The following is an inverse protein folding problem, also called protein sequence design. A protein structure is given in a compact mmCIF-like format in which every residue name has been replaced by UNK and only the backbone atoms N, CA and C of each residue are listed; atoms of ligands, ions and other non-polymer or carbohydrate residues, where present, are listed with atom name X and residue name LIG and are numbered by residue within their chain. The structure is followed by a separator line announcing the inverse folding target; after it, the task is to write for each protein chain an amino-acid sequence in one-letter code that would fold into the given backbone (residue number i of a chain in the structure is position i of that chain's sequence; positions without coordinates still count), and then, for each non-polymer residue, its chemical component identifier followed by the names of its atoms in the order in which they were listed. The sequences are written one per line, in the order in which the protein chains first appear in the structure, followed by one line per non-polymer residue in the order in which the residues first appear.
data_IF_148379798031
#
_entry.id   IF_148379798031
#
_cell.length_a   1.000
_cell.length_b   1.000
_cell.length_c   1.000
_cell.angle_alpha   90.00
_cell.angle_beta   90.00
_cell.angle_gamma   90.00
#
_symmetry.space_group_name_H-M   'P 1'
#
loop_
_entity.id
_entity.type
_entity.pdbx_description
1 polymer ?
#
# COMPACT_ATOMS: atom_id res chain seq x y z
N UNK A 1 0.16 47.95 35.90
CA UNK A 1 0.30 46.77 35.48
C UNK A 1 -0.45 45.80 36.48
N UNK A 2 -1.65 45.70 36.46
CA UNK A 2 -2.23 45.20 37.75
C UNK A 2 -3.47 44.66 37.07
N UNK A 3 -3.02 43.43 36.42
CA UNK A 3 -3.91 42.44 35.35
C UNK A 3 -3.25 40.97 35.55
N UNK A 4 -2.24 40.61 36.21
CA UNK A 4 -1.39 39.23 36.09
C UNK A 4 -1.53 39.40 37.30
N UNK A 5 -1.50 37.56 38.08
CA UNK A 5 -1.40 36.57 39.12
C UNK A 5 -0.34 37.23 40.44
N UNK A 6 0.75 37.94 39.22
CA UNK A 6 2.48 38.53 39.65
C UNK A 6 2.46 39.44 39.80
N UNK A 7 2.91 39.72 41.11
CA UNK A 7 3.22 41.21 41.53
C UNK A 7 4.67 41.91 40.65
N UNK A 8 5.84 40.85 40.10
CA UNK A 8 6.80 41.40 39.64
C UNK A 8 7.11 40.32 38.45
N UNK A 9 7.94 40.69 37.33
CA UNK A 9 8.12 39.82 36.36
C UNK A 9 9.35 38.84 36.72
N UNK A 10 9.98 39.33 37.73
CA UNK A 10 11.05 38.01 38.24
C UNK A 10 10.48 37.13 38.74
N UNK A 11 9.32 37.76 39.72
CA UNK A 11 7.69 36.55 40.20
C UNK A 11 7.68 35.46 39.15
N UNK A 12 7.11 35.97 37.97
CA UNK A 12 6.49 34.99 36.49
C UNK A 12 7.69 34.37 36.40
N UNK A 13 8.86 34.82 35.98
CA UNK A 13 9.69 33.87 35.54
C UNK A 13 10.56 32.76 36.74
N UNK A 14 10.43 32.84 37.50
CA UNK A 14 10.92 32.23 38.74
C UNK A 14 9.47 31.42 38.88
N UNK A 15 8.54 31.29 38.46
CA UNK A 15 7.39 30.74 38.88
C UNK A 15 7.27 29.41 37.55
N UNK A 16 7.91 30.11 36.26
CA UNK A 16 7.83 29.05 35.62
C UNK A 16 9.08 27.88 34.99
N UNK A 17 10.12 28.57 36.11
CA UNK A 17 11.02 27.65 36.14
C UNK A 17 10.54 26.59 37.22
N UNK A 18 9.89 27.22 37.78
CA UNK A 18 9.45 25.94 39.46
C UNK A 18 7.99 25.15 38.77
N UNK A 19 7.25 25.54 37.80
CA UNK A 19 6.50 24.65 36.96
C UNK A 19 7.26 23.55 35.82
N UNK A 20 8.81 23.85 36.00
CA UNK A 20 8.86 23.31 34.57
C UNK A 20 8.65 22.93 33.55
N UNK A 21 7.83 24.45 32.91
CA UNK A 21 7.55 24.84 31.61
C UNK A 21 8.45 25.63 31.21
N UNK A 22 9.76 25.60 31.66
CA UNK A 22 10.72 26.47 31.04
C UNK A 22 12.10 26.55 31.52
N UNK A 23 13.55 26.24 31.18
CA UNK A 23 14.55 26.66 31.77
C UNK A 23 14.69 27.97 31.45
N UNK A 24 15.11 28.81 32.60
CA UNK A 24 15.18 29.89 33.72
C UNK A 24 16.54 29.85 33.62
N UNK A 25 17.33 30.62 32.94
CA UNK A 25 18.40 31.26 33.22
C UNK A 25 19.48 32.51 33.68
N UNK A 26 20.12 33.28 34.79
CA UNK A 26 20.10 33.79 35.13
C UNK A 26 21.31 34.65 34.44
N UNK A 27 21.89 35.68 33.87
CA UNK A 27 22.91 36.17 33.08
C UNK A 27 23.14 37.63 33.61
N UNK A 28 24.35 38.36 33.16
CA UNK A 28 24.65 39.90 33.67
C UNK A 28 23.77 40.94 32.87
N UNK A 29 22.95 40.09 31.91
CA UNK A 29 22.49 41.01 30.96
C UNK A 29 20.87 40.83 31.32
N UNK A 30 20.28 40.12 31.87
CA UNK A 30 19.04 39.61 32.63
C UNK A 30 18.81 38.39 32.55
N UNK A 31 16.83 38.02 32.79
CA UNK A 31 16.81 36.66 32.49
C UNK A 31 16.43 35.98 31.35
N UNK A 32 17.03 34.72 31.17
CA UNK A 32 17.15 34.35 29.53
C UNK A 32 15.98 32.72 29.74
N UNK A 33 14.51 32.81 29.40
CA UNK A 33 13.72 31.31 29.10
C UNK A 33 13.47 31.02 28.19
N UNK A 34 13.87 29.70 28.00
CA UNK A 34 13.71 28.77 27.22
C UNK A 34 12.49 27.67 27.45
N UNK A 35 11.26 27.42 26.65
CA UNK A 35 10.66 27.01 26.77
C UNK A 35 10.59 25.82 26.24
N UNK A 36 10.16 24.70 27.35
CA UNK A 36 10.59 23.10 27.40
C UNK A 36 9.22 22.82 27.39
N UNK A 37 9.01 22.01 25.74
CA UNK A 37 6.95 21.98 25.39
C UNK A 37 7.21 20.16 26.04
N UNK A 38 6.70 20.25 27.12
CA UNK A 38 6.69 19.27 28.46
C UNK A 38 4.85 18.47 28.27
N UNK A 39 4.41 18.66 27.04
CA UNK A 39 3.24 18.17 26.81
C UNK A 39 3.68 16.34 26.92
N UNK A 40 3.01 15.68 27.53
CA UNK A 40 2.79 14.22 27.67
C UNK A 40 2.28 13.46 26.66
N UNK A 41 1.77 14.19 25.42
CA UNK A 41 1.12 13.36 24.28
C UNK A 41 2.13 13.55 23.36
N UNK A 42 2.47 14.56 23.45
CA UNK A 42 4.20 14.35 22.14
C UNK A 42 4.76 13.77 22.70
N UNK A 43 5.45 13.58 23.76
CA UNK A 43 6.60 12.38 24.59
C UNK A 43 6.24 11.19 24.43
N UNK A 44 4.91 10.72 24.69
CA UNK A 44 4.36 9.57 24.46
C UNK A 44 4.17 9.38 22.53
N UNK A 45 4.38 10.07 21.81
CA UNK A 45 4.20 10.26 20.75
C UNK A 45 5.44 9.71 20.29
N UNK A 46 6.80 10.02 20.76
CA UNK A 46 8.14 10.27 20.09
C UNK A 46 8.19 8.88 20.80
N UNK A 47 7.95 8.54 22.14
CA UNK A 47 8.28 7.02 22.48
C UNK A 47 7.89 6.08 21.65
N UNK A 48 6.43 5.72 21.42
CA UNK A 48 6.09 5.61 20.96
C UNK A 48 7.07 5.08 19.38
N UNK A 49 7.51 6.26 18.38
CA UNK A 49 8.01 5.97 17.27
C UNK A 49 9.67 5.77 17.64
N UNK A 50 10.18 5.59 18.42
CA UNK A 50 11.14 5.69 18.86
C UNK A 50 11.40 3.91 19.25
N UNK A 51 10.35 3.49 19.85
CA UNK A 51 10.19 2.62 20.10
C UNK A 51 9.87 1.54 18.68
N UNK A 52 9.34 2.29 17.93
CA UNK A 52 8.62 1.24 16.85
C UNK A 52 10.04 1.56 15.92
N UNK A 53 10.61 2.23 15.67
CA UNK A 53 11.89 2.12 15.03
C UNK A 53 13.58 1.44 15.61
N UNK A 54 12.96 1.62 16.86
CA UNK A 54 14.12 0.25 17.52
C UNK A 54 13.75 -0.91 16.98
N UNK A 55 12.54 -1.27 17.24
CA UNK A 55 11.58 -2.91 16.58
C UNK A 55 12.06 -2.82 15.62
N UNK A 56 11.81 -2.70 14.58
CA UNK A 56 12.17 -1.79 13.09
C UNK A 56 14.09 -2.22 12.58
N UNK A 57 14.58 -1.56 13.50
CA UNK A 57 16.15 -1.82 13.45
C UNK A 57 16.30 -3.29 13.79
N UNK A 58 16.14 -3.63 14.69
CA UNK A 58 16.47 -5.00 15.65
C UNK A 58 16.13 -6.30 14.17
N UNK A 59 15.06 -6.12 13.60
CA UNK A 59 14.36 -6.57 12.68
C UNK A 59 15.19 -6.56 11.20
N UNK A 60 15.57 -5.64 10.71
CA UNK A 60 16.41 -4.86 9.73
C UNK A 60 17.58 -6.10 9.91
N UNK A 61 18.73 -5.19 11.00
CA UNK A 61 19.74 -6.04 11.64
C UNK A 61 19.63 -7.72 11.19
N UNK A 62 18.82 -8.57 11.74
CA UNK A 62 18.08 -10.06 11.60
C UNK A 62 18.16 -10.44 10.15
N UNK A 63 17.58 -9.00 9.36
CA UNK A 63 17.60 -9.46 8.09
C UNK A 63 18.72 -9.28 7.07
N UNK A 64 19.69 -8.37 7.33
CA UNK A 64 20.89 -7.96 6.90
C UNK A 64 21.94 -9.10 7.27
N UNK A 65 21.91 -9.95 8.05
CA UNK A 65 22.51 -11.18 8.97
C UNK A 65 22.40 -12.36 7.98
N UNK A 66 20.60 -12.44 7.45
CA UNK A 66 20.02 -13.46 6.62
C UNK A 66 20.81 -13.69 5.44
N UNK A 67 20.54 -12.02 4.92
CA UNK A 67 21.40 -11.43 3.83
C UNK A 67 22.87 -11.69 3.40
N UNK A 68 23.58 -11.32 4.19
CA UNK A 68 24.85 -11.80 4.56
C UNK A 68 25.78 -13.09 4.35
N UNK A 69 24.71 -13.90 5.20
CA UNK A 69 24.87 -14.98 5.12
C UNK A 69 24.37 -15.95 3.47
N UNK A 70 23.80 -15.80 3.03
CA UNK A 70 23.23 -16.43 2.09
C UNK A 70 24.48 -15.45 0.89
N UNK A 71 24.89 -14.49 0.53
CA UNK A 71 25.80 -13.93 -0.10
C UNK A 71 27.23 -14.74 -0.03
N UNK A 72 28.09 -14.92 1.45
CA UNK A 72 28.94 -15.37 1.83
C UNK A 72 28.97 -16.57 1.25
N UNK A 73 27.99 -17.63 1.34
CA UNK A 73 27.73 -18.84 0.86
C UNK A 73 27.69 -18.65 -0.77
N UNK A 74 26.92 -17.89 -0.82
CA UNK A 74 27.47 -17.62 -3.08
C UNK A 74 28.46 -17.35 -3.08
N UNK A 75 29.08 -16.41 -2.63
CA UNK A 75 30.48 -16.12 -2.62
C UNK A 75 31.34 -17.25 -2.50
N UNK A 76 31.36 -18.11 -1.44
CA UNK A 76 32.48 -19.24 -1.04
C UNK A 76 32.20 -20.65 -1.92
N UNK A 77 31.30 -20.41 -2.53
CA UNK A 77 30.66 -21.47 -3.50
C UNK A 77 31.17 -21.13 -5.32
N UNK A 78 31.03 -19.18 -5.31
CA UNK A 78 32.22 -18.73 -6.37
C UNK A 78 33.60 -19.12 -6.54
N UNK A 79 34.40 -18.61 -5.34
CA UNK A 79 36.05 -19.03 -4.89
C UNK A 79 36.48 -20.59 -5.34
N UNK A 80 34.98 -21.62 -5.01
CA UNK A 80 35.64 -22.69 -4.73
C UNK A 80 35.38 -23.02 -6.59
N UNK A 81 34.56 -22.27 -7.03
CA UNK A 81 34.17 -22.80 -8.86
C UNK A 81 35.58 -21.87 -9.39
N UNK A 82 36.24 -20.72 -8.86
CA UNK A 82 37.11 -19.88 -9.41
C UNK A 82 38.83 -20.77 -9.39
N UNK A 83 38.60 -21.79 -8.65
CA UNK A 83 40.28 -22.50 -8.47
C UNK A 83 40.44 -23.80 -9.23
N UNK A 84 39.18 -23.53 -10.45
CA UNK A 84 39.30 -24.90 -11.46
C UNK A 84 39.23 -24.44 -12.56
N UNK A 85 39.78 -24.76 -13.71
CA UNK A 85 39.29 -24.86 -15.28
C UNK A 85 39.12 -23.04 -15.73
N UNK A 86 40.12 -22.96 -16.59
CA UNK A 86 40.61 -21.35 -17.22
C UNK A 86 39.49 -21.66 -18.28
N UNK A 87 38.30 -20.50 -18.68
CA UNK A 87 38.11 -20.75 -19.73
C UNK A 87 38.09 -21.20 -21.07
N UNK A 88 38.18 -22.29 -21.50
CA UNK A 88 38.46 -22.66 -22.89
C UNK A 88 37.30 -22.60 -23.66
N UNK A 89 36.98 -21.67 -24.78
CA UNK A 89 36.41 -21.39 -25.28
C UNK A 89 35.70 -22.34 -26.48
N UNK A 90 34.89 -22.77 -26.82
CA UNK A 90 34.69 -24.21 -27.75
C UNK A 90 34.55 -23.74 -28.81
N UNK A 91 35.89 -23.76 -30.03
CA UNK A 91 35.93 -23.31 -31.14
C UNK A 91 35.66 -24.79 -31.88
N UNK A 92 35.00 -24.95 -32.79
CA UNK A 92 34.95 -26.05 -33.73
C UNK A 92 35.26 -26.11 -35.10
N UNK A 93 36.37 -26.75 -34.89
CA UNK A 93 37.69 -27.15 -36.28
C UNK A 93 36.74 -27.70 -37.37
N UNK A 94 35.90 -28.61 -37.48
CA UNK A 94 35.76 -29.50 -38.08
C UNK A 94 33.71 -29.61 -38.19
N UNK A 95 33.46 -29.57 -39.84
CA UNK A 95 32.01 -29.82 -39.92
C UNK A 95 31.44 -30.77 -40.18
N UNK A 96 31.77 -32.01 -40.38
CA UNK A 96 31.84 -33.35 -41.47
C UNK A 96 31.90 -34.34 -40.74
N UNK A 97 31.34 -34.29 -39.53
CA UNK A 97 31.68 -36.02 -38.99
C UNK A 97 30.05 -35.50 -38.09
N UNK A 98 29.23 -36.61 -38.49
CA UNK A 98 27.55 -37.24 -38.06
C UNK A 98 27.89 -37.73 -36.80
N UNK A 99 27.03 -36.57 -35.44
CA UNK A 99 26.86 -37.02 -34.68
C UNK A 99 25.95 -38.13 -34.11
N UNK A 100 26.65 -39.58 -34.04
CA UNK A 100 25.71 -40.51 -33.70
C UNK A 100 25.14 -40.78 -31.68
N UNK A 101 24.20 -39.71 -31.06
CA UNK A 101 23.66 -39.68 -30.46
C UNK A 101 23.49 -41.13 -30.04
N UNK A 102 23.69 -42.44 -29.09
CA UNK A 102 23.03 -43.53 -28.85
C UNK A 102 22.39 -43.09 -27.60
N UNK A 103 21.19 -42.43 -27.74
CA UNK A 103 19.57 -42.72 -26.69
C UNK A 103 19.29 -43.97 -26.67
N UNK A 104 19.51 -44.97 -25.40
CA UNK A 104 18.60 -46.14 -24.75
C UNK A 104 17.74 -46.06 -24.58
N UNK A 105 16.71 -45.80 -25.25
CA UNK A 105 14.93 -45.77 -25.11
C UNK A 105 13.99 -47.23 -24.83
N UNK A 106 14.26 -47.25 -23.92
CA UNK A 106 13.14 -48.81 -23.92
C UNK A 106 12.90 -48.63 -22.54
N UNK A 107 11.38 -49.51 -21.78
CA UNK A 107 10.20 -49.37 -22.56
C UNK A 107 9.20 -49.77 -21.41
N UNK A 108 8.02 -49.02 -21.00
CA UNK A 108 6.73 -49.49 -20.83
C UNK A 108 6.82 -49.84 -18.99
N UNK A 109 5.57 -49.58 -18.66
CA UNK A 109 4.84 -48.63 -18.28
C UNK A 109 4.07 -48.61 -16.81
N UNK A 110 4.00 -47.77 -16.25
CA UNK A 110 2.83 -47.46 -15.75
C UNK A 110 3.06 -46.41 -13.84
N UNK A 111 2.42 -45.12 -13.85
CA UNK A 111 2.17 -44.40 -13.11
C UNK A 111 3.19 -43.39 -12.57
N UNK A 112 2.62 -42.03 -12.35
CA UNK A 112 2.66 -41.03 -11.83
C UNK A 112 4.06 -40.40 -11.23
N UNK A 113 4.10 -39.12 -11.50
CA UNK A 113 5.16 -37.60 -11.28
C UNK A 113 5.39 -37.98 -9.80
N UNK A 114 6.60 -37.59 -9.94
CA UNK A 114 7.17 -36.73 -8.21
C UNK A 114 8.63 -36.25 -8.93
N UNK A 115 9.03 -35.34 -9.43
CA UNK A 115 10.57 -35.22 -9.06
C UNK A 115 11.16 -34.79 -7.56
N UNK A 116 12.07 -36.09 -7.31
CA UNK A 116 12.93 -35.64 -5.97
C UNK A 116 14.50 -35.39 -6.35
N UNK A 117 14.53 -34.19 -5.84
CA UNK A 117 16.29 -34.48 -5.96
C UNK A 117 16.94 -35.43 -5.31
N UNK A 118 18.54 -35.40 -5.38
CA UNK A 118 19.12 -36.70 -4.67
C UNK A 118 19.31 -36.24 -3.10
N UNK A 119 18.95 -36.53 -2.01
CA UNK A 119 19.16 -37.06 -1.11
C UNK A 119 20.70 -37.79 -0.57
N UNK A 120 21.64 -37.46 0.18
CA UNK A 120 22.91 -38.25 0.56
C UNK A 120 22.33 -38.50 2.06
N UNK A 121 22.92 -39.39 2.54
CA UNK A 121 22.60 -39.94 3.58
C UNK A 121 23.45 -39.49 4.78
N UNK A 122 22.50 -38.67 5.99
CA UNK A 122 23.33 -39.57 7.01
C UNK A 122 22.20 -39.82 8.40
N UNK A 123 22.04 -41.47 8.56
CA UNK A 123 21.27 -42.33 9.33
C UNK A 123 21.57 -42.07 10.81
N UNK A 124 20.87 -41.96 11.43
CA UNK A 124 20.63 -42.64 12.63
C UNK A 124 19.39 -41.77 13.66
N UNK A 125 18.68 -42.78 14.86
CA UNK A 125 17.14 -43.29 14.46
C UNK A 125 16.24 -43.01 14.88
N UNK A 126 14.78 -43.48 14.72
CA UNK A 126 13.83 -42.92 15.77
C UNK A 126 13.84 -42.42 16.92
N UNK A 127 12.37 -41.60 17.72
CA UNK A 127 11.28 -42.03 17.00
C UNK A 127 10.03 -40.52 17.42
N UNK A 128 8.74 -40.93 16.22
CA UNK A 128 8.03 -40.04 16.82
C UNK A 128 7.28 -38.79 16.30
N UNK A 129 6.34 -39.00 15.05
CA UNK A 129 5.64 -37.73 15.03
C UNK A 129 5.14 -36.99 14.10
N UNK A 130 4.85 -38.01 13.00
CA UNK A 130 4.89 -37.00 11.29
C UNK A 130 3.45 -35.71 12.00
N UNK A 131 3.60 -34.43 11.95
CA UNK A 131 2.80 -33.74 11.82
C UNK A 131 3.46 -32.04 11.29
N UNK A 132 4.56 -32.20 11.47
CA UNK A 132 5.40 -30.79 11.45
C UNK A 132 5.62 -30.36 10.06
N UNK A 133 6.04 -30.99 9.00
CA UNK A 133 6.20 -30.58 7.87
C UNK A 133 5.22 -29.61 7.25
N UNK A 134 4.20 -30.33 7.10
CA UNK A 134 2.67 -29.00 6.22
C UNK A 134 2.76 -28.35 7.22
N UNK A 135 3.17 -28.07 8.34
CA UNK A 135 2.40 -26.42 9.27
C UNK A 135 4.03 -25.74 8.78
N UNK A 136 5.22 -26.22 8.89
CA UNK A 136 6.68 -25.21 8.21
C UNK A 136 6.21 -24.48 6.84
N UNK A 137 5.77 -25.83 5.79
CA UNK A 137 5.02 -24.89 4.67
C UNK A 137 3.92 -23.82 4.69
N UNK A 138 3.31 -24.32 5.08
CA UNK A 138 2.25 -23.15 5.11
C UNK A 138 2.44 -22.00 5.93
N UNK A 139 3.38 -22.04 6.99
CA UNK A 139 3.65 -20.37 7.35
C UNK A 139 4.82 -20.02 6.91
N UNK A 140 5.44 -20.63 5.55
CA UNK A 140 6.56 -19.95 5.47
C UNK A 140 6.07 -19.27 4.46
N UNK A 141 4.79 -19.87 3.78
CA UNK A 141 4.18 -18.98 2.67
C UNK A 141 2.93 -18.04 2.94
N UNK A 142 2.14 -18.19 4.36
CA UNK A 142 1.21 -17.37 4.95
C UNK A 142 2.50 -15.71 5.34
N UNK A 143 3.84 -16.25 5.98
CA UNK A 143 4.91 -15.39 5.99
C UNK A 143 5.05 -14.48 5.30
N UNK A 144 5.35 -15.19 3.62
CA UNK A 144 5.81 -14.68 2.31
C UNK A 144 4.30 -13.85 1.82
N UNK A 145 3.13 -14.36 2.01
CA UNK A 145 1.86 -13.46 1.64
C UNK A 145 1.48 -11.93 2.89
N UNK A 146 2.48 -12.43 3.77
CA UNK A 146 1.78 -11.16 4.92
C UNK A 146 3.27 -10.01 4.27
N UNK A 147 4.33 -10.25 4.19
CA UNK A 147 5.30 -9.59 3.87
C UNK A 147 5.15 -8.92 2.43
N UNK A 148 4.44 -9.78 1.43
CA UNK A 148 4.04 -9.15 -0.01
C UNK A 148 2.51 -7.92 0.82
N UNK A 149 1.35 -8.45 1.43
CA UNK A 149 1.16 -7.72 1.74
C UNK A 149 1.15 -6.42 2.32
N UNK A 150 2.23 -6.00 3.66
CA UNK A 150 2.72 -5.10 3.87
C UNK A 150 3.40 -4.23 3.11
N UNK A 151 4.37 -4.59 2.07
CA UNK A 151 4.59 -4.13 0.91
C UNK A 151 3.64 -3.22 -0.20
N UNK A 152 2.35 -3.97 -0.16
CA UNK A 152 1.19 -3.46 -0.82
C UNK A 152 0.36 -2.46 -0.17
N UNK A 153 0.30 -2.76 1.37
CA UNK A 153 -0.54 -2.00 2.28
C UNK A 153 1.00 -0.47 2.41
N UNK A 154 1.95 -0.80 2.20
CA UNK A 154 2.92 0.13 2.11
C UNK A 154 2.65 1.36 1.24
N UNK A 155 2.47 0.26 0.29
CA UNK A 155 2.20 1.15 -1.03
C UNK A 155 1.09 2.06 -1.35
N UNK A 156 0.19 1.31 -0.74
CA UNK A 156 -1.38 1.72 -1.04
C UNK A 156 -1.62 2.74 -0.40
N UNK A 157 -0.86 3.20 0.92
CA UNK A 157 -0.61 4.26 1.84
C UNK A 157 -0.30 5.36 1.00
N UNK A 158 0.56 5.14 0.44
CA UNK A 158 1.76 6.01 -0.36
C UNK A 158 0.62 6.54 -1.06
N UNK A 159 0.42 5.86 -2.33
CA UNK A 159 -0.55 6.07 -3.60
C UNK A 159 -2.18 6.46 -2.71
N UNK A 160 -2.37 6.34 -1.74
CA UNK A 160 -3.82 7.38 -1.45
C UNK A 160 -3.39 8.64 -0.91
N UNK A 161 -1.96 8.69 0.00
CA UNK A 161 -1.95 10.25 0.24
C UNK A 161 -1.12 10.70 -0.91
N UNK A 162 -0.35 10.29 -2.32
CA UNK A 162 0.10 11.10 -3.15
C UNK A 162 -1.44 11.29 -4.71
N UNK A 163 -2.28 10.51 -4.40
CA UNK A 163 -3.39 9.99 -5.33
C UNK A 163 -4.69 11.33 -4.80
N UNK A 164 -4.73 11.26 -3.29
CA UNK A 164 -5.95 12.39 -2.99
C UNK A 164 -5.51 13.23 -3.39
N UNK A 165 -6.71 13.97 -4.61
CA UNK A 165 -7.01 14.84 -4.94
C UNK A 165 -7.96 15.66 -4.70
N UNK A 166 -8.13 16.65 -4.59
CA UNK A 166 -9.23 17.41 -4.53
C UNK A 166 -10.29 17.45 -5.79
N UNK A 167 -10.18 17.00 -6.97
CA UNK A 167 -10.74 16.53 -8.22
C UNK A 167 -11.16 14.95 -8.29
N UNK A 168 -11.91 15.20 -8.23
CA UNK A 168 -13.01 13.61 -8.29
C UNK A 168 -13.71 13.44 -9.53
N UNK A 169 -13.82 14.30 -10.50
CA UNK A 169 -14.52 14.28 -12.04
C UNK A 169 -13.33 13.61 -12.51
N UNK A 170 -14.50 12.29 -13.47
CA UNK A 170 -13.51 11.41 -14.23
C UNK A 170 -14.33 11.21 -15.44
N UNK A 171 -14.19 10.90 -16.59
CA UNK A 171 -15.06 10.65 -17.82
C UNK A 171 -15.91 9.33 -17.85
N UNK A 172 -16.65 8.88 -18.10
CA UNK A 172 -17.12 8.08 -18.18
C UNK A 172 -17.79 7.09 -16.65
N UNK A 173 -18.66 8.00 -15.90
CA UNK A 173 -18.97 8.11 -15.09
C UNK A 173 -20.85 9.03 -14.84
N UNK A 174 -21.89 8.39 -13.98
CA UNK A 174 -23.00 8.75 -13.77
C UNK A 174 -22.84 9.81 -13.16
N UNK A 175 -23.57 10.48 -12.59
CA UNK A 175 -23.34 11.73 -11.83
C UNK A 175 -25.04 12.23 -11.78
N UNK A 176 -24.95 12.77 -10.49
CA UNK A 176 -27.04 13.45 -9.94
C UNK A 176 -26.52 14.52 -10.11
N UNK A 177 -27.01 15.75 -10.60
CA UNK A 177 -27.06 17.13 -10.89
C UNK A 177 -27.64 17.93 -9.58
N UNK A 178 -27.02 18.41 -8.58
CA UNK A 178 -27.92 18.75 -7.77
C UNK A 178 -28.13 20.26 -7.31
N UNK A 179 -27.38 20.94 -8.26
CA UNK A 179 -27.70 22.71 -8.71
C UNK A 179 -28.97 22.95 -8.84
N UNK A 180 -29.53 23.88 -8.24
CA UNK A 180 -31.00 24.14 -8.72
C UNK A 180 -30.85 24.95 -9.53
N UNK A 181 -29.90 25.85 -9.95
CA UNK A 181 -29.16 27.15 -10.74
C UNK A 181 -29.05 26.84 -11.70
N UNK A 182 -28.95 25.06 -12.08
CA UNK A 182 -29.28 25.35 -13.66
C UNK A 182 -30.30 24.86 -14.46
N UNK A 183 -30.37 25.99 -15.64
CA UNK A 183 -31.37 25.81 -16.30
C UNK A 183 -33.11 26.04 -15.48
N UNK A 184 -33.03 26.73 -14.62
CA UNK A 184 -34.02 26.91 -13.91
C UNK A 184 -34.68 25.80 -12.78
N UNK A 185 -34.18 24.96 -12.79
CA UNK A 185 -34.70 23.93 -11.67
C UNK A 185 -35.03 22.61 -12.67
N UNK A 186 -34.84 22.62 -14.16
CA UNK A 186 -35.70 21.58 -14.72
C UNK A 186 -34.67 20.23 -14.75
N UNK A 187 -33.41 20.23 -14.42
CA UNK A 187 -32.44 19.54 -14.35
C UNK A 187 -31.84 19.23 -13.04
N UNK A 188 -32.65 19.25 -12.11
CA UNK A 188 -32.73 19.02 -10.04
C UNK A 188 -32.64 18.25 -10.69
N UNK A 189 -31.75 17.05 -9.87
CA UNK A 189 -31.73 15.48 -9.54
C UNK A 189 -32.03 14.63 -10.60
N UNK A 190 -31.60 14.87 -11.58
CA UNK A 190 -31.92 14.11 -13.12
C UNK A 190 -29.79 13.62 -12.70
N UNK A 191 -29.90 12.35 -13.34
CA UNK A 191 -28.90 11.76 -13.64
C UNK A 191 -28.45 11.88 -14.87
N UNK A 192 -26.86 12.55 -14.96
CA UNK A 192 -26.18 12.82 -16.64
C UNK A 192 -24.88 11.89 -16.68
N UNK A 193 -24.45 11.48 -17.33
CA UNK A 193 -22.92 10.48 -17.99
C UNK A 193 -22.14 12.21 -18.45
N UNK A 194 -21.03 11.60 -17.71
CA UNK A 194 -19.93 12.54 -18.21
C UNK A 194 -18.88 12.17 -19.06
N UNK A 195 -19.45 13.34 -20.06
CA UNK A 195 -18.49 12.61 -21.41
C UNK A 195 -17.51 13.31 -21.51
N UNK A 196 -17.28 14.11 -20.94
CA UNK A 196 -15.42 15.05 -20.53
C UNK A 196 -15.26 15.63 -19.75
N UNK A 197 -14.11 15.94 -19.16
CA UNK A 197 -13.47 16.61 -17.53
C UNK A 197 -12.69 17.81 -18.40
N UNK A 198 -12.88 19.29 -17.87
CA UNK A 198 -12.50 20.31 -18.11
C UNK A 198 -11.89 20.77 -17.31
N UNK A 199 -10.56 21.67 -17.37
CA UNK A 199 -9.85 21.97 -15.89
C UNK A 199 -9.85 20.89 -14.50
N UNK A 200 -10.45 19.45 -14.93
CA UNK A 200 -10.30 18.92 -13.41
C UNK A 200 -11.53 19.15 -12.93
N UNK A 201 -12.19 20.39 -13.20
CA UNK A 201 -12.91 20.44 -11.93
C UNK A 201 -14.18 20.92 -12.59
N UNK A 202 -14.47 21.32 -13.64
CA UNK A 202 -15.60 21.23 -14.56
C UNK A 202 -15.36 19.91 -15.75
N UNK A 203 -17.09 19.54 -16.29
CA UNK A 203 -17.44 18.34 -16.97
C UNK A 203 -18.54 18.49 -17.97
N UNK A 204 -18.09 18.24 -18.93
CA UNK A 204 -19.40 18.47 -19.91
C UNK A 204 -20.28 17.19 -19.87
N UNK A 205 -21.78 17.43 -18.89
CA UNK A 205 -22.54 15.91 -18.79
C UNK A 205 -23.64 15.93 -19.95
N UNK A 206 -23.44 14.53 -20.22
CA UNK A 206 -24.77 14.69 -21.08
C UNK A 206 -26.07 14.18 -20.16
N UNK A 207 -27.24 15.00 -20.08
CA UNK A 207 -28.07 14.33 -19.22
C UNK A 207 -29.08 12.90 -20.17
N UNK A 208 -29.46 12.10 -19.11
CA UNK A 208 -30.17 10.57 -19.78
C UNK A 208 -31.62 10.77 -20.19
N UNK A 209 -32.24 11.64 -19.34
CA UNK A 209 -33.67 11.49 -19.51
C UNK A 209 -33.53 12.81 -20.58
N UNK A 210 -33.32 13.90 -20.64
CA UNK A 210 -33.70 14.61 -21.88
C UNK A 210 -32.59 14.65 -22.85
N UNK A 211 -31.32 14.21 -22.84
CA UNK A 211 -29.98 14.31 -23.75
C UNK A 211 -29.57 15.39 -23.92
N UNK A 212 -29.95 16.61 -23.41
CA UNK A 212 -28.95 17.88 -23.56
C UNK A 212 -27.81 18.11 -22.55
N UNK A 213 -26.86 18.45 -23.07
CA UNK A 213 -25.39 18.51 -22.86
C UNK A 213 -25.19 19.77 -22.30
N UNK A 214 -24.69 19.59 -20.80
CA UNK A 214 -24.24 20.97 -19.88
C UNK A 214 -23.40 20.71 -19.91
N UNK A 215 -22.55 22.22 -18.82
CA UNK A 215 -21.20 22.06 -18.28
C UNK A 215 -21.37 22.17 -16.73
N UNK A 216 -20.75 21.29 -16.65
CA UNK A 216 -21.24 21.37 -14.82
C UNK A 216 -19.90 21.41 -13.90
N UNK A 217 -20.04 22.03 -12.72
CA UNK A 217 -18.86 22.02 -12.11
C UNK A 217 -18.88 21.07 -10.32
N UNK A 218 -17.55 20.17 -9.80
CA UNK A 218 -17.83 19.12 -9.29
C UNK A 218 -18.47 19.58 -8.09
N UNK A 219 -18.82 20.71 -7.65
CA UNK A 219 -19.91 20.84 -6.80
C UNK A 219 -20.97 21.32 -7.11
N UNK A 220 -21.48 21.29 -8.10
CA UNK A 220 -22.84 21.23 -8.34
C UNK A 220 -23.20 19.50 -8.96
N UNK A 221 -22.74 18.95 -8.86
CA UNK A 221 -22.95 17.45 -9.43
C UNK A 221 -22.59 16.16 -7.79
N UNK A 222 -23.44 15.25 -7.80
CA UNK A 222 -22.94 14.24 -6.39
C UNK A 222 -22.75 12.54 -7.54
N UNK A 223 -22.19 11.98 -6.43
CA UNK A 223 -21.61 10.82 -6.87
C UNK A 223 -22.89 10.10 -7.14
N UNK A 224 -23.05 8.77 -7.99
CA UNK A 224 -24.31 8.03 -8.13
C UNK A 224 -24.07 6.28 -7.57
N UNK A 225 -24.32 6.12 -6.29
CA UNK A 225 -23.90 4.65 -6.01
C UNK A 225 -24.85 3.59 -6.66
N UNK A 226 -24.27 2.78 -7.63
CA UNK A 226 -25.39 1.90 -8.26
C UNK A 226 -26.05 0.47 -7.43
N UNK A 227 -26.84 -0.53 -7.83
CA UNK A 227 -27.11 -1.70 -6.87
C UNK A 227 -25.43 -2.18 -6.84
N UNK A 228 -25.50 -3.23 -5.18
CA UNK A 228 -24.69 -4.36 -5.38
C UNK A 228 -24.82 -5.19 -6.27
N UNK A 229 -23.22 -5.54 -6.66
CA UNK A 229 -23.04 -6.53 -7.91
C UNK A 229 -22.73 -5.33 -9.48
N UNK A 230 -22.97 -4.11 -9.17
CA UNK A 230 -22.52 -3.56 -10.73
C UNK A 230 -21.20 -2.91 -10.50
N UNK A 231 -20.54 -2.78 -11.70
CA UNK A 231 -19.07 -2.05 -11.82
C UNK A 231 -19.76 -0.84 -11.38
N UNK A 232 -18.29 0.13 -11.19
CA UNK A 232 -18.10 1.54 -10.55
C UNK A 232 -16.39 1.82 -11.09
N UNK A 233 -16.46 3.28 -11.18
CA UNK A 233 -15.00 3.70 -11.03
C UNK A 233 -14.91 4.25 -9.92
N UNK A 234 -13.38 4.00 -9.16
CA UNK A 234 -12.68 4.43 -8.07
C UNK A 234 -12.23 5.99 -8.76
N UNK A 235 -13.17 6.69 -8.14
CA UNK A 235 -12.81 8.63 -8.13
C UNK A 235 -10.90 8.97 -7.67
N UNK A 236 -11.18 8.63 -6.71
CA UNK A 236 -9.98 8.80 -5.69
C UNK A 236 -9.33 7.63 -4.76
N UNK A 237 -8.22 8.25 -4.31
CA UNK A 237 -7.79 7.03 -3.06
C UNK A 237 -6.44 6.39 -3.42
N UNK A 238 -6.28 5.27 -3.64
CA UNK A 238 -4.82 4.59 -3.56
C UNK A 238 -5.23 3.38 -5.30
N UNK A 239 -6.51 3.55 -5.50
CA UNK A 239 -7.08 2.98 -6.47
C UNK A 239 -7.68 3.53 -7.95
N UNK A 240 -7.66 4.97 -7.76
CA UNK A 240 -7.86 5.92 -8.62
C UNK A 240 -8.03 5.08 -9.70
N UNK A 241 -9.11 5.83 -10.48
CA UNK A 241 -9.28 5.11 -12.01
C UNK A 241 -9.20 3.64 -12.27
N UNK A 242 -9.24 2.72 -11.37
CA UNK A 242 -9.63 1.46 -11.68
C UNK A 242 -11.34 1.22 -11.73
N UNK A 243 -11.27 0.35 -12.30
CA UNK A 243 -13.05 -0.06 -12.32
C UNK A 243 -12.75 -0.98 -11.11
N UNK A 244 -13.95 -1.10 -10.54
CA UNK A 244 -14.96 -1.99 -9.45
C UNK A 244 -15.70 -2.92 -9.48
N UNK A 245 -16.46 -3.61 -8.70
CA UNK A 245 -17.44 -4.48 -8.44
C UNK A 245 -18.22 -3.58 -7.19
N UNK A 246 -19.30 -3.26 -7.12
CA UNK A 246 -19.41 -3.09 -5.62
C UNK A 246 -20.07 -4.47 -4.80
N UNK A 247 -19.57 -4.86 -3.89
CA UNK A 247 -19.93 -5.87 -3.18
C UNK A 247 -20.99 -5.61 -1.81
N UNK A 248 -20.86 -4.57 -1.04
CA UNK A 248 -21.48 -4.49 0.39
C UNK A 248 -21.57 -2.83 0.01
N UNK A 249 -22.72 -2.78 0.67
CA UNK A 249 -22.77 -0.92 1.14
C UNK A 249 -22.74 -1.07 2.45
N UNK A 250 -22.44 -0.29 3.45
CA UNK A 250 -22.67 -0.12 4.87
C UNK A 250 -23.08 1.49 5.40
N UNK A 251 -24.06 2.11 5.24
CA UNK A 251 -25.27 2.74 5.68
C UNK A 251 -24.40 3.68 6.83
N UNK A 252 -23.95 3.18 7.96
CA UNK A 252 -23.83 4.09 8.82
C UNK A 252 -22.56 4.84 9.09
N UNK A 253 -21.34 4.52 8.29
CA UNK A 253 -20.16 4.87 8.60
C UNK A 253 -19.97 5.47 6.83
N UNK A 254 -21.29 5.52 6.07
CA UNK A 254 -21.03 5.99 4.55
C UNK A 254 -19.55 5.33 3.71
N UNK A 255 -19.84 4.27 3.49
CA UNK A 255 -18.74 3.42 3.32
C UNK A 255 -19.01 2.29 2.14
N UNK A 256 -18.24 1.70 1.58
CA UNK A 256 -18.40 0.63 0.43
C UNK A 256 -17.33 -0.68 0.25
N UNK A 257 -17.89 -1.55 0.18
CA UNK A 257 -16.72 -2.72 0.53
C UNK A 257 -16.35 -2.90 -1.60
N UNK A 258 -15.85 -2.72 -1.83
CA UNK A 258 -15.68 -2.86 -3.30
C UNK A 258 -14.38 -3.67 -3.96
N UNK A 259 -14.66 -4.83 -5.10
CA UNK A 259 -13.74 -5.52 -5.57
C UNK A 259 -13.08 -5.08 -6.49
N UNK A 260 -11.48 -4.61 -6.76
CA UNK A 260 -10.95 -4.25 -8.07
C UNK A 260 -11.24 -5.51 -9.12
N UNK A 261 -11.74 -5.10 -10.08
CA UNK A 261 -11.93 -6.02 -11.40
C UNK A 261 -11.04 -5.45 -12.23
N UNK A 262 -9.94 -4.73 -12.52
CA UNK A 262 -9.27 -4.20 -13.50
C UNK A 262 -8.04 -3.85 -13.30
N UNK A 263 -6.93 -3.78 -13.42
CA UNK A 263 -5.44 -3.47 -12.85
C UNK A 263 -4.78 -4.34 -12.01
N UNK A 264 -3.05 -3.96 -11.60
CA UNK A 264 -2.58 -5.32 -11.38
C UNK A 264 -2.95 -5.81 -9.51
N UNK A 265 -3.85 -5.23 -9.36
CA UNK A 265 -4.40 -6.10 -7.85
C UNK A 265 -5.89 -6.33 -8.24
N UNK A 266 -6.04 -6.54 -9.27
CA UNK A 266 -7.80 -7.31 -9.72
C UNK A 266 -7.68 -8.57 -9.20
N UNK A 267 -9.35 -8.95 -8.50
CA UNK A 267 -9.15 -9.63 -7.45
C UNK A 267 -9.36 -8.52 -6.21
N UNK A 268 -8.35 -7.81 -5.53
CA UNK A 268 -8.19 -7.32 -4.44
C UNK A 268 -10.05 -6.50 -3.69
N UNK A 269 -10.24 -7.27 -2.55
CA UNK A 269 -11.31 -6.59 -1.32
C UNK A 269 -10.82 -5.32 -1.09
N UNK A 270 -11.45 -4.09 -1.09
CA UNK A 270 -11.05 -2.84 -0.42
C UNK A 270 -12.09 -2.53 0.23
N UNK A 271 -11.96 -2.42 1.84
CA UNK A 271 -13.31 -2.49 2.42
C UNK A 271 -13.15 -0.97 2.93
N UNK A 272 -14.42 -0.16 3.46
CA UNK A 272 -14.02 1.03 3.81
C UNK A 272 -14.06 2.04 3.11
N UNK A 273 -14.63 1.87 1.69
CA UNK A 273 -14.32 2.98 0.44
C UNK A 273 -15.52 4.44 0.45
N UNK A 274 -14.91 5.40 0.54
CA UNK A 274 -16.13 6.65 1.07
C UNK A 274 -17.20 6.77 -0.46
N UNK A 275 -17.94 6.87 -0.19
CA UNK A 275 -19.09 6.91 -1.14
C UNK A 275 -18.70 8.14 -2.14
N UNK A 276 -17.94 9.36 -2.02
CA UNK A 276 -17.42 10.31 -2.82
C UNK A 276 -16.17 9.91 -3.76
N UNK A 277 -15.47 8.84 -3.46
CA UNK A 277 -14.42 8.18 -3.70
C UNK A 277 -14.99 7.53 -5.17
N UNK A 278 -16.46 7.03 -5.08
CA UNK A 278 -16.95 5.83 -6.31
C UNK A 278 -18.01 6.48 -6.77
N UNK A 279 -17.70 6.06 -8.28
CA UNK A 279 -19.58 6.29 -9.09
C UNK A 279 -19.90 5.49 -9.97
N UNK A 280 -20.64 5.27 -10.13
CA UNK A 280 -21.30 4.27 -11.27
C UNK A 280 -20.74 4.80 -12.58
N UNK A 281 -20.49 3.60 -13.42
CA UNK A 281 -19.85 3.54 -14.66
C UNK A 281 -21.01 3.31 -15.49
N UNK A 282 -20.92 4.20 -16.42
CA UNK A 282 -21.94 4.28 -17.70
C UNK A 282 -22.15 3.17 -18.83
#
# INVERSE_FOLDING_TARGET
MNATRWLSLTGFVLWLGKTGQCVVDETEKGWYITYIDRDPETIARQEKMAKKQKMDKDDEERLQEFIEKQVERGKKDEEIAGSSTGGGEFVRENEEEKIKLKINLAGTSKKEAIFKKPALLTKRPAEDSGSAEKRSKREKEARRISALDDIIKTEESRKERTNRKDYWLKEGIIVKIVSKSLAEGKVYKEKAVVQEVIDKYRAKVKLLETGKKLEVHQDDVETVIPQIGKEILVLNGAYRGSKAVLKSLQEDDYSVTIEISEGPLTGRQVDRVRYEDISKLY
#
